data_IF_941706450700
#
_entry.id   IF_941706450700
#
_cell.length_a   1.000
_cell.length_b   1.000
_cell.length_c   1.000
_cell.angle_alpha   90.00
_cell.angle_beta   90.00
_cell.angle_gamma   90.00
#
_symmetry.space_group_name_H-M   'P 1'
#
loop_
_entity.id
_entity.type
_entity.pdbx_description
1 polymer ?
#
# COMPACT_ATOMS: atom_id res chain seq x y z
N UNK A 1 -2.14 -29.99 10.52
CA UNK A 1 -1.30 -30.61 9.29
C UNK A 1 -0.91 -29.75 8.35
N UNK A 2 0.25 -29.46 7.61
CA UNK A 2 0.28 -28.84 6.39
C UNK A 2 0.05 -29.80 5.34
N UNK A 3 -0.65 -28.35 4.04
CA UNK A 3 -1.15 -29.17 2.87
C UNK A 3 -0.62 -28.88 1.96
N UNK A 4 0.18 -29.88 1.01
CA UNK A 4 0.83 -29.44 -0.23
C UNK A 4 0.34 -28.45 -1.18
N UNK A 5 -1.03 -27.76 -1.17
CA UNK A 5 -1.34 -27.01 -1.63
C UNK A 5 -0.92 -25.39 -0.45
N UNK A 6 -0.74 -25.42 0.81
CA UNK A 6 -0.18 -24.66 1.31
C UNK A 6 0.45 -23.27 0.62
N UNK A 7 -0.18 -22.40 0.46
CA UNK A 7 0.44 -21.37 -0.14
C UNK A 7 1.99 -20.45 0.86
N UNK A 8 2.83 -20.78 1.18
CA UNK A 8 4.30 -20.51 1.17
C UNK A 8 4.81 -18.80 0.69
N UNK A 9 5.21 -18.01 1.22
CA UNK A 9 5.62 -16.87 0.92
C UNK A 9 7.67 -17.28 0.95
N UNK A 10 7.68 -17.39 -0.97
CA UNK A 10 9.24 -17.94 -1.13
C UNK A 10 10.26 -16.47 -0.83
N UNK A 11 9.92 -15.37 -1.47
CA UNK A 11 10.79 -14.08 -2.08
C UNK A 11 9.70 -13.16 -1.79
N UNK A 12 10.91 -11.86 -1.06
CA UNK A 12 10.21 -10.62 -0.92
C UNK A 12 10.66 -9.45 -1.50
N UNK A 13 10.66 -8.81 -2.09
CA UNK A 13 11.31 -7.52 -2.55
C UNK A 13 10.44 -6.62 -2.60
N UNK A 14 10.91 -5.09 -2.00
CA UNK A 14 10.33 -3.61 -2.47
C UNK A 14 11.49 -2.55 -2.57
N UNK A 15 10.94 -1.33 -3.43
CA UNK A 15 11.73 -0.22 -4.19
C UNK A 15 11.88 0.26 -2.13
N UNK A 16 12.96 1.50 -2.29
CA UNK A 16 12.55 2.37 -1.38
C UNK A 16 11.30 3.64 -1.43
N UNK A 17 10.70 3.60 -0.89
CA UNK A 17 9.08 4.82 -1.13
C UNK A 17 9.76 6.20 -0.94
N UNK A 18 9.52 6.53 -2.03
CA UNK A 18 9.87 8.30 -2.81
C UNK A 18 8.60 8.96 -1.96
N UNK A 19 8.74 10.48 -2.05
CA UNK A 19 8.25 11.60 -1.36
C UNK A 19 7.88 12.01 -2.58
N UNK A 20 6.22 12.46 -2.23
CA UNK A 20 5.78 13.51 -3.62
C UNK A 20 6.61 14.11 -4.38
N UNK A 21 6.67 13.68 -5.51
CA UNK A 21 7.65 14.90 -6.70
C UNK A 21 8.72 14.91 -5.95
N UNK A 22 9.34 13.80 -5.02
CA UNK A 22 10.95 13.60 -4.62
C UNK A 22 11.60 12.65 -5.23
N UNK A 23 12.51 11.51 -4.95
CA UNK A 23 13.73 11.16 -5.43
C UNK A 23 13.57 10.10 -6.60
N UNK A 24 11.99 9.34 -6.40
CA UNK A 24 11.21 8.44 -7.24
C UNK A 24 10.65 9.28 -8.46
N UNK A 25 10.56 10.58 -8.49
CA UNK A 25 9.49 11.35 -9.31
C UNK A 25 9.08 11.54 -10.65
N UNK A 26 10.71 10.98 -11.56
CA UNK A 26 10.73 10.49 -12.75
C UNK A 26 10.33 8.96 -13.21
N UNK A 27 9.88 8.46 -12.11
CA UNK A 27 9.99 6.78 -12.53
C UNK A 27 8.98 6.43 -12.33
N UNK A 28 8.09 5.80 -13.60
CA UNK A 28 6.84 5.49 -13.70
C UNK A 28 6.22 3.84 -12.56
N UNK A 29 5.04 3.98 -12.30
CA UNK A 29 4.59 2.76 -11.55
C UNK A 29 4.99 1.50 -12.03
N UNK A 30 5.32 0.71 -13.13
CA UNK A 30 6.11 -0.07 -14.33
C UNK A 30 7.46 -0.44 -14.07
N UNK A 31 8.02 1.18 -14.18
CA UNK A 31 9.58 0.68 -13.66
C UNK A 31 10.05 0.29 -12.30
N UNK A 32 9.06 0.71 -11.40
CA UNK A 32 9.12 0.27 -9.92
C UNK A 32 8.41 -1.42 -10.14
N UNK A 33 7.56 -1.03 -10.28
CA UNK A 33 7.34 -2.69 -10.02
C UNK A 33 7.94 -4.03 -10.87
N UNK A 34 8.41 -3.30 -11.87
CA UNK A 34 9.64 -4.05 -12.39
C UNK A 34 10.55 -4.32 -11.21
N UNK A 35 11.35 -3.26 -10.65
CA UNK A 35 12.38 -3.35 -9.98
C UNK A 35 11.94 -4.45 -8.61
N UNK A 36 10.73 -4.12 -8.05
CA UNK A 36 10.21 -5.62 -6.81
C UNK A 36 10.19 -6.29 -7.60
N UNK A 37 9.64 -6.49 -8.45
CA UNK A 37 9.73 -8.15 -9.02
C UNK A 37 10.99 -8.89 -9.39
N UNK A 38 11.78 -8.32 -9.89
CA UNK A 38 13.32 -8.66 -10.20
C UNK A 38 13.89 -9.10 -8.58
N UNK A 39 13.45 -8.30 -7.63
CA UNK A 39 14.25 -8.13 -6.33
C UNK A 39 13.49 -9.21 -6.10
N UNK A 40 12.17 -9.59 -5.59
CA UNK A 40 11.64 -10.70 -5.03
C UNK A 40 12.02 -11.86 -6.05
N UNK A 41 11.77 -12.66 -7.17
CA UNK A 41 12.74 -13.38 -7.79
C UNK A 41 14.09 -13.67 -7.29
N UNK A 42 14.94 -12.47 -7.32
CA UNK A 42 16.04 -12.69 -6.49
C UNK A 42 16.48 -13.17 -5.56
N UNK A 43 15.46 -12.65 -4.23
CA UNK A 43 15.36 -13.14 -2.76
C UNK A 43 15.60 -14.78 -2.64
N UNK A 44 14.29 -15.21 -3.66
CA UNK A 44 14.20 -16.72 -3.76
C UNK A 44 15.32 -17.73 -3.63
N UNK A 45 16.67 -17.31 -4.12
CA UNK A 45 17.80 -18.10 -4.17
C UNK A 45 17.76 -18.96 -5.53
N UNK A 46 17.24 -19.92 -5.28
CA UNK A 46 17.57 -20.82 -6.94
C UNK A 46 16.48 -20.72 -7.78
N UNK A 47 15.49 -20.08 -7.52
CA UNK A 47 14.06 -19.61 -8.44
C UNK A 47 14.46 -18.93 -9.75
N UNK A 48 14.05 -19.46 -10.93
CA UNK A 48 14.42 -19.00 -12.12
C UNK A 48 13.35 -18.33 -12.72
N UNK A 49 13.39 -17.28 -13.61
CA UNK A 49 12.36 -15.94 -13.16
C UNK A 49 11.62 -16.84 -14.50
N UNK A 50 12.21 -17.71 -15.19
CA UNK A 50 10.96 -18.98 -16.01
C UNK A 50 10.07 -19.76 -15.51
N UNK A 51 10.51 -19.98 -13.98
CA UNK A 51 9.28 -20.86 -13.12
C UNK A 51 8.38 -20.42 -12.59
N UNK A 52 8.40 -18.10 -13.29
CA UNK A 52 6.49 -17.95 -13.01
C UNK A 52 5.85 -18.29 -13.39
N UNK A 53 4.45 -18.64 -13.35
CA UNK A 53 3.47 -19.20 -14.02
C UNK A 53 2.77 -17.76 -14.08
N UNK A 54 2.43 -17.34 -13.42
CA UNK A 54 1.48 -16.34 -12.95
C UNK A 54 2.01 -14.36 -12.72
N UNK A 55 1.26 -12.96 -12.58
CA UNK A 55 1.35 -12.64 -11.99
C UNK A 55 0.19 -11.06 -11.73
N UNK A 56 -0.01 -11.22 -10.59
CA UNK A 56 -0.78 -10.22 -9.67
C UNK A 56 -0.89 -8.67 -9.42
N UNK A 57 -0.88 -7.81 -9.74
CA UNK A 57 0.11 -6.47 -9.08
C UNK A 57 -1.35 -5.43 -9.12
N UNK A 58 -1.47 -4.70 -7.72
CA UNK A 58 -2.14 -4.18 -7.56
C UNK A 58 -1.61 -2.89 -7.97
N UNK A 59 -2.32 -1.84 -8.75
CA UNK A 59 -2.56 -0.53 -9.60
C UNK A 59 -3.54 -0.08 -9.38
N UNK A 60 -3.90 1.41 -8.84
CA UNK A 60 -4.84 2.19 -8.63
C UNK A 60 -5.13 3.39 -10.09
N UNK A 61 -3.70 4.25 -9.61
CA UNK A 61 -3.30 5.11 -10.58
C UNK A 61 -3.25 4.66 -12.23
N UNK A 62 -3.79 3.86 -12.61
CA UNK A 62 -3.39 3.10 -14.21
C UNK A 62 -3.63 4.27 -15.27
N UNK A 63 -3.97 5.50 -15.51
CA UNK A 63 -4.37 6.13 -16.45
C UNK A 63 -3.17 6.57 -16.94
N UNK A 64 -2.65 6.61 -18.04
CA UNK A 64 -1.39 7.33 -18.92
C UNK A 64 -0.45 6.21 -18.71
N UNK A 65 -0.69 4.75 -17.58
CA UNK A 65 0.63 3.48 -18.02
C UNK A 65 0.21 2.82 -18.79
N UNK A 66 -0.71 3.03 -20.33
CA UNK A 66 -0.16 2.46 -21.30
C UNK A 66 -1.28 0.69 -20.91
N UNK A 67 -1.31 0.21 -22.07
CA UNK A 67 -2.02 -0.89 -22.20
C UNK A 67 -1.62 -1.97 -21.20
N UNK A 68 -2.22 -2.80 -19.99
CA UNK A 68 -1.89 -3.98 -18.94
C UNK A 68 -0.66 -3.68 -18.10
N UNK A 69 -0.64 -2.78 -17.31
CA UNK A 69 0.47 -1.93 -16.19
C UNK A 69 1.55 -3.21 -15.79
N UNK A 70 0.48 -4.18 -15.26
CA UNK A 70 1.04 -5.46 -14.82
C UNK A 70 1.90 -6.35 -15.39
N UNK A 71 1.13 -6.14 -17.04
CA UNK A 71 2.21 -7.21 -18.11
C UNK A 71 3.54 -6.54 -18.35
N UNK A 72 3.10 -4.95 -18.56
CA UNK A 72 5.04 -4.30 -18.15
C UNK A 72 5.50 -4.48 -17.53
N UNK A 73 5.16 -4.07 -16.47
CA UNK A 73 6.36 -4.71 -15.37
C UNK A 73 6.78 -5.98 -15.34
N UNK A 74 5.78 -7.00 -15.58
CA UNK A 74 6.34 -8.41 -15.66
C UNK A 74 7.76 -8.39 -16.69
N UNK A 75 7.20 -8.13 -18.07
CA UNK A 75 8.08 -8.28 -19.16
C UNK A 75 9.66 -7.23 -18.76
N UNK A 76 9.55 -6.33 -18.07
CA UNK A 76 10.41 -5.56 -17.64
C UNK A 76 11.38 -5.72 -16.94
N UNK A 77 10.47 -6.87 -16.02
CA UNK A 77 11.24 -7.58 -14.55
C UNK A 77 12.24 -8.87 -15.15
N UNK A 78 12.12 -9.31 -16.64
CA UNK A 78 12.51 -10.21 -17.24
C UNK A 78 11.73 -11.42 -17.14
N UNK A 79 10.38 -11.44 -16.71
CA UNK A 79 9.27 -12.88 -16.73
C UNK A 79 9.14 -13.08 -18.15
N UNK A 80 8.60 -14.55 -18.18
CA UNK A 80 8.64 -14.46 -19.58
C UNK A 80 7.58 -14.07 -20.48
N UNK A 81 7.02 -14.26 -21.83
CA UNK A 81 6.23 -13.38 -22.62
C UNK A 81 4.89 -14.29 -22.27
N UNK A 82 5.10 -15.74 -21.96
CA UNK A 82 3.85 -16.81 -21.46
C UNK A 82 3.67 -16.22 -20.36
N UNK A 83 3.65 -15.47 -19.33
CA UNK A 83 3.18 -15.77 -18.22
C UNK A 83 1.99 -14.40 -18.18
N UNK A 84 1.10 -14.71 -18.21
CA UNK A 84 -0.55 -14.14 -17.94
C UNK A 84 0.20 -13.29 -16.84
N UNK A 85 -0.63 -11.78 -17.01
CA UNK A 85 -0.58 -10.78 -16.02
C UNK A 85 -1.91 -10.46 -16.08
N UNK A 86 -2.14 -9.69 -14.41
CA UNK A 86 -3.86 -8.97 -14.19
C UNK A 86 -3.20 -7.68 -13.44
N UNK A 87 -3.73 -6.85 -13.69
CA UNK A 87 -3.54 -5.60 -12.94
C UNK A 87 -4.80 -5.69 -12.05
N UNK A 88 -4.94 -5.35 -10.68
CA UNK A 88 -5.98 -5.48 -9.66
C UNK A 88 -6.10 -4.05 -8.85
N UNK A 89 -7.23 -3.60 -9.29
CA UNK A 89 -7.76 -2.41 -8.66
C UNK A 89 -8.90 -2.31 -7.32
N UNK A 90 -8.09 -2.19 -6.09
CA UNK A 90 -9.12 -2.31 -4.99
C UNK A 90 -8.60 -1.26 -3.53
N UNK A 91 -8.21 -0.13 -4.71
CA UNK A 91 -8.20 1.05 -3.76
C UNK A 91 -6.79 1.01 -3.48
N UNK A 92 -6.59 1.04 -1.66
CA UNK A 92 -5.25 1.02 -0.97
C UNK A 92 -5.37 -0.48 -0.66
N UNK A 93 -6.00 -1.14 -0.85
CA UNK A 93 -5.78 -2.40 -0.29
C UNK A 93 -5.61 -3.54 -2.04
N UNK A 94 -5.43 -2.67 -3.04
CA UNK A 94 -5.09 -3.35 -4.12
C UNK A 94 -4.09 -4.61 -4.22
N UNK A 95 -2.64 -4.19 -3.74
CA UNK A 95 -1.62 -4.62 -3.24
C UNK A 95 -1.94 -6.19 -2.48
N UNK A 96 -2.83 -6.17 -1.56
CA UNK A 96 -3.06 -7.52 -0.54
C UNK A 96 -3.99 -8.08 -1.48
N UNK A 97 -5.10 -7.50 -2.20
CA UNK A 97 -6.04 -8.25 -3.37
C UNK A 97 -5.14 -9.18 -4.46
N UNK A 98 -4.17 -8.66 -4.55
CA UNK A 98 -3.00 -8.80 -5.74
C UNK A 98 -2.90 -10.37 -5.08
N UNK A 99 -2.25 -10.38 -3.23
CA UNK A 99 -1.70 -12.00 -3.05
C UNK A 99 -2.76 -12.54 -3.18
N UNK A 100 -4.08 -12.43 -2.39
CA UNK A 100 -5.29 -12.90 -2.68
C UNK A 100 -5.48 -13.58 -3.40
N UNK A 101 -5.55 -13.04 -4.87
CA UNK A 101 -5.40 -13.63 -6.45
C UNK A 101 -4.21 -14.98 -6.56
N UNK A 102 -3.29 -14.32 -6.04
CA UNK A 102 -2.09 -15.89 -6.18
C UNK A 102 -2.08 -16.84 -5.54
N UNK A 103 -2.65 -16.54 -3.98
CA UNK A 103 -2.77 -17.42 -3.01
C UNK A 103 -3.76 -17.92 -3.88
N UNK A 104 -5.05 -17.86 -4.69
CA UNK A 104 -6.56 -18.71 -4.58
C UNK A 104 -6.07 -19.26 -5.81
N UNK A 105 -5.05 -18.86 -6.85
CA UNK A 105 -4.59 -19.57 -8.00
C UNK A 105 -3.74 -20.95 -7.38
N UNK A 106 -3.06 -20.59 -6.70
CA UNK A 106 -2.19 -21.91 -5.91
C UNK A 106 -3.16 -22.84 -4.79
N UNK A 107 -3.78 -22.42 -4.17
CA UNK A 107 -4.92 -22.75 -3.23
C UNK A 107 -5.47 -23.79 -4.34
N UNK A 108 -5.94 -23.42 -5.52
CA UNK A 108 -6.74 -24.14 -6.51
C UNK A 108 -6.13 -24.91 -7.27
N UNK A 109 -4.78 -25.22 -7.50
CA UNK A 109 -4.17 -26.33 -8.04
C UNK A 109 -3.64 -25.60 -9.95
N UNK A 110 -4.30 -24.51 -9.81
CA UNK A 110 -4.31 -23.95 -11.07
C UNK A 110 -2.58 -23.42 -11.62
N UNK A 111 -1.56 -22.98 -10.08
CA UNK A 111 -0.21 -22.62 -10.47
C UNK A 111 -0.01 -23.27 -8.83
N UNK A 112 1.58 -22.85 -9.51
CA UNK A 112 2.25 -23.86 -7.98
C UNK A 112 3.57 -22.08 -7.89
N UNK A 113 3.52 -21.17 -8.47
CA UNK A 113 4.82 -20.22 -8.44
C UNK A 113 3.91 -18.92 -8.92
N UNK A 114 3.71 -18.21 -8.26
CA UNK A 114 2.81 -16.72 -8.50
C UNK A 114 3.56 -15.42 -8.15
N UNK A 115 3.60 -14.65 -8.66
CA UNK A 115 4.52 -13.46 -8.48
C UNK A 115 3.05 -12.28 -8.38
N UNK A 116 2.79 -11.92 -6.81
CA UNK A 116 2.36 -11.15 -6.19
C UNK A 116 2.88 -9.50 -5.56
N UNK A 117 2.41 -8.17 -5.66
CA UNK A 117 2.56 -7.12 -5.51
C UNK A 117 1.50 -5.93 -5.87
N UNK A 118 2.25 -4.79 -5.74
CA UNK A 118 1.68 -3.89 -6.23
C UNK A 118 2.60 -2.14 -6.07
N UNK A 119 2.18 -1.96 -7.17
CA UNK A 119 3.26 -0.63 -7.90
C UNK A 119 2.42 0.91 -7.61
N UNK A 120 3.13 1.98 -7.38
CA UNK A 120 2.26 3.44 -7.75
C UNK A 120 3.11 4.29 -8.00
N UNK A 121 2.78 5.05 -8.56
CA UNK A 121 3.71 6.33 -9.08
C UNK A 121 2.80 7.75 -8.85
N UNK A 122 2.32 8.11 -7.44
CA UNK A 122 1.54 8.99 -7.46
C UNK A 122 1.78 10.84 -7.75
N UNK A 123 3.10 10.51 -8.04
CA UNK A 123 4.28 11.98 -8.36
C UNK A 123 3.66 11.86 -10.36
N UNK A 124 2.99 10.85 -10.84
CA UNK A 124 3.11 11.07 -12.34
C UNK A 124 1.27 10.50 -12.22
N UNK A 125 0.78 10.84 -11.56
CA UNK A 125 -0.96 10.62 -11.64
C UNK A 125 -1.09 12.02 -12.57
N UNK A 126 -1.86 11.96 -13.54
CA UNK A 126 -2.25 12.86 -14.90
C UNK A 126 -3.32 13.38 -14.58
N UNK A 127 -3.66 14.22 -14.79
CA UNK A 127 -4.99 15.39 -14.95
C UNK A 127 -5.76 14.64 -16.16
N UNK A 128 -7.14 14.67 -15.74
CA UNK A 128 -7.90 13.30 -16.75
C UNK A 128 -8.83 14.99 -17.32
N UNK A 129 -9.03 14.62 -18.30
CA UNK A 129 -10.10 15.58 -19.33
C UNK A 129 -10.65 14.87 -20.61
N UNK A 130 -12.19 15.06 -20.60
CA UNK A 130 -12.98 14.12 -21.26
C UNK A 130 -12.81 14.85 -22.60
N UNK A 131 -12.51 13.54 -23.72
CA UNK A 131 -12.04 13.85 -24.61
C UNK A 131 -13.21 13.37 -25.91
N UNK A 132 -13.93 13.04 -25.43
CA UNK A 132 -14.85 12.13 -26.57
C UNK A 132 -16.02 12.91 -26.82
N UNK A 133 -16.11 13.83 -26.09
CA UNK A 133 -17.66 14.86 -25.80
C UNK A 133 -18.33 15.83 -27.06
N UNK A 134 -17.32 16.27 -27.88
CA UNK A 134 -18.06 16.89 -29.19
C UNK A 134 -17.02 18.60 -28.17
N UNK A 135 -17.65 19.50 -29.26
CA UNK A 135 -17.12 21.15 -29.00
C UNK A 135 -17.52 21.14 -27.34
N UNK A 136 -18.22 20.72 -27.15
CA UNK A 136 -19.12 21.00 -25.38
C UNK A 136 -17.85 20.43 -24.70
N UNK A 137 -16.91 19.77 -24.42
CA UNK A 137 -16.02 18.77 -23.78
C UNK A 137 -14.59 20.06 -23.85
N UNK A 138 -14.47 20.68 -24.76
CA UNK A 138 -13.74 21.68 -24.67
C UNK A 138 -13.25 22.71 -23.54
N UNK A 139 -14.46 22.99 -22.95
CA UNK A 139 -14.87 23.56 -21.48
C UNK A 139 -14.94 22.70 -20.31
N UNK A 140 -14.35 21.39 -20.43
CA UNK A 140 -14.72 20.40 -19.29
C UNK A 140 -13.42 20.27 -18.18
N UNK A 141 -14.07 20.70 -16.68
CA UNK A 141 -12.83 20.89 -15.88
C UNK A 141 -12.09 19.80 -15.61
N UNK A 142 -11.17 20.15 -15.82
CA UNK A 142 -9.96 18.83 -15.61
C UNK A 142 -10.22 18.39 -13.90
N UNK A 143 -9.53 17.27 -14.07
CA UNK A 143 -10.19 16.01 -13.00
C UNK A 143 -8.96 15.97 -12.42
N UNK A 144 -8.07 16.52 -11.36
CA UNK A 144 -6.98 15.60 -10.91
C UNK A 144 -7.22 14.37 -10.62
N UNK A 145 -6.06 13.38 -11.13
CA UNK A 145 -6.32 12.09 -11.47
C UNK A 145 -6.15 11.07 -9.73
N UNK A 146 -5.34 11.78 -8.91
CA UNK A 146 -4.97 11.65 -7.87
C UNK A 146 -6.43 11.89 -6.59
N UNK A 147 -6.83 13.57 -7.01
CA UNK A 147 -7.94 13.83 -6.34
C UNK A 147 -9.03 12.73 -6.45
N UNK A 148 -9.65 11.98 -7.56
CA UNK A 148 -10.34 11.19 -8.59
C UNK A 148 -10.22 10.34 -7.47
N UNK A 149 -9.07 9.86 -7.63
CA UNK A 149 -9.16 8.35 -6.90
C UNK A 149 -8.94 8.28 -5.49
N UNK A 150 -8.32 9.26 -4.41
CA UNK A 150 -8.93 9.95 -2.95
C UNK A 150 -10.19 10.05 -2.62
N UNK A 151 -11.21 9.91 -3.25
CA UNK A 151 -12.68 9.34 -2.77
C UNK A 151 -13.72 10.21 -3.28
N UNK A 152 -13.26 11.26 -4.58
CA UNK A 152 -13.96 12.16 -5.41
C UNK A 152 -15.06 11.67 -5.76
N UNK A 153 -15.09 10.66 -6.39
CA UNK A 153 -16.14 10.17 -6.95
C UNK A 153 -17.40 8.86 -6.03
N UNK A 154 -16.54 8.30 -5.15
CA UNK A 154 -17.24 7.59 -3.94
C UNK A 154 -17.92 7.76 -2.64
N UNK A 155 -17.22 9.15 -2.54
CA UNK A 155 -17.63 10.36 -1.42
C UNK A 155 -18.72 11.06 -1.97
N UNK A 156 -19.60 11.68 -1.33
CA UNK A 156 -20.52 12.84 -2.10
C UNK A 156 -19.04 13.83 -2.82
N UNK A 157 -19.81 14.10 -4.16
CA UNK A 157 -18.82 15.00 -4.53
C UNK A 157 -18.13 15.92 -4.46
N UNK A 158 -17.13 15.90 -4.47
CA UNK A 158 -15.58 16.99 -3.89
C UNK A 158 -15.49 16.70 -2.45
N UNK A 159 -15.88 15.49 -1.85
CA UNK A 159 -15.41 14.71 -0.95
C UNK A 159 -14.11 14.51 -1.50
N UNK A 160 -13.13 14.83 -0.01
CA UNK A 160 -11.59 14.39 0.09
C UNK A 160 -12.14 12.74 1.54
N UNK A 161 -11.07 12.06 0.97
CA UNK A 161 -11.09 10.68 2.34
C UNK A 161 -10.64 11.31 3.54
N UNK A 162 -10.05 12.34 3.79
CA UNK A 162 -9.77 13.17 4.73
C UNK A 162 -11.29 13.62 5.93
N UNK A 163 -12.53 13.92 4.64
CA UNK A 163 -13.39 14.41 5.64
C UNK A 163 -14.46 12.78 5.98
N UNK A 164 -14.08 11.31 5.81
CA UNK A 164 -14.41 10.41 6.13
C UNK A 164 -13.44 9.70 7.51
N UNK A 165 -12.40 10.38 7.46
CA UNK A 165 -11.44 10.28 9.04
C UNK A 165 -12.16 11.49 9.81
N UNK A 166 -12.73 12.14 9.43
CA UNK A 166 -13.45 13.69 10.53
C UNK A 166 -14.63 13.02 11.39
N UNK A 167 -15.48 12.45 10.25
CA UNK A 167 -16.58 11.21 10.49
C UNK A 167 -15.85 10.23 11.39
N UNK A 168 -15.13 9.60 11.28
CA UNK A 168 -14.81 8.52 11.93
C UNK A 168 -13.91 9.09 13.52
N UNK A 169 -13.31 10.02 13.38
CA UNK A 169 -13.42 11.21 14.81
C UNK A 169 -14.43 11.36 15.60
N UNK A 170 -15.39 11.83 14.84
CA UNK A 170 -17.04 12.32 15.45
C UNK A 170 -17.47 10.64 16.05
N UNK A 171 -17.62 9.86 15.22
CA UNK A 171 -18.09 8.87 15.86
C UNK A 171 -17.50 7.91 16.36
N UNK A 172 -15.99 7.64 16.95
CA UNK A 172 -15.31 7.26 18.19
C UNK A 172 -15.11 8.03 19.14
N UNK A 173 -14.94 9.51 19.06
CA UNK A 173 -14.31 10.17 19.98
C UNK A 173 -13.24 10.29 19.65
N UNK A 174 -12.44 10.51 18.50
CA UNK A 174 -11.09 10.77 18.85
C UNK A 174 -10.81 11.75 18.72
N UNK A 175 -9.70 12.29 19.57
CA UNK A 175 -9.61 13.52 19.55
C UNK A 175 -8.24 14.38 18.33
N UNK A 176 -8.03 15.34 18.37
CA UNK A 176 -6.49 15.85 17.42
C UNK A 176 -5.21 15.07 18.29
N UNK A 177 -5.37 15.67 19.69
CA UNK A 177 -4.24 15.23 20.26
C UNK A 177 -3.69 13.28 20.39
N UNK A 178 -4.87 12.68 20.68
CA UNK A 178 -4.58 11.43 19.98
C UNK A 178 -4.13 10.76 18.85
N UNK A 179 -4.39 11.81 18.02
CA UNK A 179 -3.99 11.45 16.63
C UNK A 179 -2.76 11.82 16.31
N UNK A 180 -2.09 13.21 16.95
CA UNK A 180 -1.21 14.05 16.79
C UNK A 180 0.09 13.18 17.78
N UNK A 181 -0.65 12.45 18.93
CA UNK A 181 0.57 11.70 19.73
C UNK A 181 0.72 10.52 19.16
N UNK A 182 -0.21 10.01 18.07
CA UNK A 182 0.00 8.23 17.30
C UNK A 182 0.78 8.54 16.45
N UNK A 183 1.11 9.62 15.58
CA UNK A 183 1.59 10.34 14.63
C UNK A 183 3.20 10.36 14.74
N UNK A 184 3.25 11.18 15.77
CA UNK A 184 4.95 11.33 16.93
C UNK A 184 5.17 9.99 17.06
N UNK A 185 4.73 8.92 17.36
CA UNK A 185 5.03 7.66 17.62
C UNK A 185 5.80 6.64 16.42
N UNK A 186 4.56 6.52 15.77
CA UNK A 186 4.52 6.31 14.22
C UNK A 186 6.18 7.10 13.25
N UNK A 187 6.23 8.09 13.44
CA UNK A 187 7.60 8.05 13.33
C UNK A 187 8.76 7.69 13.99
N UNK A 188 8.63 8.21 15.03
CA UNK A 188 9.43 7.67 16.00
C UNK A 188 10.26 6.58 15.80
N UNK A 189 8.85 5.07 15.30
CA UNK A 189 9.75 3.88 15.33
C UNK A 189 9.94 3.49 14.16
N UNK A 190 9.06 4.30 13.22
CA UNK A 190 10.06 4.01 11.59
C UNK A 190 11.42 4.85 11.77
N UNK A 191 11.52 6.07 12.22
CA UNK A 191 13.06 6.86 12.03
C UNK A 191 13.90 5.50 13.03
N UNK A 192 13.59 4.70 14.71
CA UNK A 192 14.22 3.76 15.23
C UNK A 192 14.83 3.01 13.96
N UNK A 193 13.44 2.08 13.81
CA UNK A 193 13.63 0.67 13.04
C UNK A 193 14.69 1.17 11.58
N UNK A 194 15.01 2.19 10.70
CA UNK A 194 15.59 2.65 9.64
C UNK A 194 16.54 2.92 10.01
N UNK A 195 17.34 3.61 11.16
CA UNK A 195 18.28 3.64 11.47
C UNK A 195 18.81 2.47 11.89
N UNK A 196 18.21 1.38 12.62
CA UNK A 196 18.66 0.20 13.32
C UNK A 196 18.86 -0.90 11.71
N UNK A 197 18.31 -0.19 10.64
CA UNK A 197 19.00 -1.34 9.10
C UNK A 197 17.67 -2.31 9.24
N UNK A 198 16.50 -2.02 10.09
CA UNK A 198 15.54 -3.05 9.85
C UNK A 198 14.87 -3.32 8.59
N UNK A 199 15.00 -2.70 7.68
CA UNK A 199 14.29 -2.53 6.40
C UNK A 199 15.31 -2.95 5.22
N UNK A 200 16.87 -2.93 5.66
CA UNK A 200 17.92 -3.59 5.02
C UNK A 200 17.27 -4.57 4.12
N UNK A 201 16.73 -5.58 4.81
CA UNK A 201 16.61 -6.96 3.71
C UNK A 201 15.53 -7.46 2.93
N UNK A 202 14.49 -6.11 2.70
CA UNK A 202 13.11 -5.85 2.30
C UNK A 202 13.85 -4.62 0.47
N UNK A 203 14.61 -4.15 1.24
CA UNK A 203 14.76 -2.71 0.35
C UNK A 203 15.55 -3.45 -0.58
N UNK A 204 14.94 -3.53 -1.75
CA UNK A 204 16.35 -3.46 -3.32
C UNK A 204 16.60 -1.96 -3.68
N UNK A 205 18.10 -1.71 -3.50
CA UNK A 205 18.37 -0.37 -4.11
C UNK A 205 17.90 0.00 -5.23
N UNK A 206 17.24 0.99 -5.53
CA UNK A 206 16.69 1.83 -6.68
C UNK A 206 17.65 2.93 -7.29
N UNK A 207 18.08 2.53 -8.53
CA UNK A 207 18.52 3.45 -9.40
C UNK A 207 18.10 4.38 -10.49
N UNK A 208 18.01 5.43 -9.74
CA UNK A 208 16.95 6.19 -10.66
C UNK A 208 18.41 6.93 -11.87
N UNK A 209 17.90 6.08 -13.24
CA UNK A 209 18.82 7.29 -14.02
C UNK A 209 18.53 8.81 -14.41
N UNK A 210 20.24 9.18 -14.76
CA UNK A 210 19.89 10.27 -15.02
C UNK A 210 19.27 11.13 -15.93
N UNK A 211 18.63 12.12 -16.46
CA UNK A 211 17.85 12.14 -17.77
C UNK A 211 18.27 12.30 -19.10
N UNK A 212 18.64 11.61 -20.13
CA UNK A 212 19.61 11.63 -21.48
C UNK A 212 19.47 13.01 -21.74
N UNK A 213 18.21 13.91 -21.53
CA UNK A 213 18.51 15.35 -21.72
C UNK A 213 19.38 16.52 -21.17
N UNK A 214 20.10 15.89 -20.01
CA UNK A 214 20.65 16.59 -19.73
C UNK A 214 22.67 16.02 -19.55
N UNK A 215 23.15 16.78 -20.30
CA UNK A 215 24.54 16.10 -19.97
C UNK A 215 25.38 16.77 -18.85
N UNK A 216 26.09 15.83 -18.29
CA UNK A 216 26.51 16.10 -17.29
C UNK A 216 26.59 14.80 -16.21
N UNK A 217 25.59 14.10 -15.56
CA UNK A 217 24.95 13.60 -14.31
C UNK A 217 25.00 12.44 -14.06
N UNK A 218 25.81 11.84 -12.52
CA UNK A 218 25.91 10.39 -12.34
C UNK A 218 24.38 10.49 -12.18
N UNK A 219 24.16 8.78 -12.28
CA UNK A 219 22.57 7.97 -11.75
C UNK A 219 22.14 8.34 -10.34
N UNK A 220 21.34 8.53 -9.92
CA UNK A 220 21.18 8.79 -8.34
C UNK A 220 20.96 6.80 -7.90
N UNK A 221 21.37 6.54 -6.88
CA UNK A 221 21.05 5.59 -6.07
C UNK A 221 20.16 5.61 -4.77
N UNK A 222 18.96 5.57 -4.84
CA UNK A 222 18.02 5.63 -3.62
C UNK A 222 18.11 3.92 -2.78
N UNK A 223 18.71 4.34 -1.53
CA UNK A 223 18.48 2.94 -0.61
C UNK A 223 17.67 3.26 0.40
N UNK A 224 16.73 4.05 0.67
CA UNK A 224 15.98 3.85 1.72
C UNK A 224 14.31 4.95 1.37
N UNK A 225 14.02 4.88 2.91
CA UNK A 225 12.67 5.23 2.24
C UNK A 225 12.67 6.75 2.58
N UNK A 226 12.66 7.82 1.86
CA UNK A 226 12.45 9.62 1.72
C UNK A 226 11.86 9.78 2.72
N UNK A 227 10.44 9.86 3.60
CA UNK A 227 10.01 10.77 4.41
C UNK A 227 10.28 10.90 5.56
N UNK A 228 11.22 8.88 6.04
CA UNK A 228 11.00 8.66 7.12
C UNK A 228 12.83 9.17 7.34
N UNK A 229 13.73 9.18 6.07
CA UNK A 229 15.13 9.79 6.28
C UNK A 229 14.98 11.76 6.65
N UNK A 230 13.71 12.04 5.52
CA UNK A 230 13.92 13.39 6.10
C UNK A 230 13.35 14.14 6.89
N UNK A 231 12.44 13.40 7.82
CA UNK A 231 11.37 14.15 8.93
C UNK A 231 11.30 13.39 9.96
N UNK A 232 12.41 11.99 9.81
CA UNK A 232 12.03 11.18 11.07
C UNK A 232 11.96 11.31 12.18
N UNK A 233 13.32 11.98 11.85
CA UNK A 233 13.33 13.09 13.57
C UNK A 233 12.44 13.95 14.22
N UNK A 234 12.48 15.20 13.36
CA UNK A 234 11.65 16.32 13.36
C UNK A 234 10.29 15.91 13.86
N UNK A 235 9.38 14.91 13.61
CA UNK A 235 8.19 14.95 13.50
C UNK A 235 7.62 14.15 14.71
N UNK A 236 7.82 15.47 15.90
CA UNK A 236 7.34 15.55 17.29
C UNK A 236 6.26 16.04 17.58
N UNK A 237 6.33 15.69 18.71
CA UNK A 237 4.74 15.95 19.12
C UNK A 237 4.25 17.45 18.66
N UNK A 238 5.46 18.29 19.56
CA UNK A 238 4.86 19.48 19.35
C UNK A 238 5.29 20.43 18.34
N UNK A 239 6.18 19.69 16.58
CA UNK A 239 5.94 20.08 15.88
C UNK A 239 4.32 20.26 15.03
N UNK A 240 3.91 18.48 15.29
CA UNK A 240 2.79 17.87 14.81
C UNK A 240 0.95 18.91 15.66
N UNK A 241 1.46 19.50 16.38
CA UNK A 241 0.45 20.31 16.75
C UNK A 241 0.28 22.01 16.46
N UNK A 242 1.52 21.67 15.61
CA UNK A 242 1.52 23.74 15.23
C UNK A 242 1.05 23.16 13.54
N UNK A 243 0.30 22.11 13.34
CA UNK A 243 0.05 21.57 11.98
C UNK A 243 -1.73 22.24 11.91
N UNK A 244 -1.87 22.77 10.82
CA UNK A 244 -3.46 23.19 10.53
C UNK A 244 -4.19 21.91 10.44
N UNK A 245 -5.52 22.40 10.40
CA UNK A 245 -6.40 21.25 9.97
C UNK A 245 -6.73 21.14 8.56
N UNK A 246 -6.59 20.05 7.81
CA UNK A 246 -6.36 19.73 6.21
C UNK A 246 -7.92 19.75 5.84
N UNK A 247 -9.04 19.23 6.75
CA UNK A 247 -10.07 18.43 6.13
C UNK A 247 -11.08 19.63 6.98
N UNK A 248 -11.84 20.21 6.66
CA UNK A 248 -12.34 21.25 7.36
C UNK A 248 -14.15 21.16 6.62
N UNK A 249 -15.02 21.17 6.95
CA UNK A 249 -16.24 21.24 6.62
C UNK A 249 -16.75 22.18 5.88
N UNK A 250 -16.62 22.38 5.18
CA UNK A 250 -16.66 24.14 4.05
C UNK A 250 -18.06 24.28 4.68
N UNK A 251 -18.72 25.57 4.84
CA UNK A 251 -19.86 26.25 5.40
C UNK A 251 -20.63 26.22 3.84
N UNK A 252 -20.76 25.10 3.70
CA UNK A 252 -22.62 25.41 2.79
C UNK A 252 -23.33 26.42 3.15
N UNK A 253 -23.42 27.68 2.88
CA UNK A 253 -24.27 28.88 2.81
C UNK A 253 -24.71 29.44 4.30
N UNK A 254 -23.90 30.49 4.02
CA UNK A 254 -23.68 31.74 5.75
C UNK A 254 -24.68 31.47 5.95
N UNK A 255 -25.10 31.14 7.35
CA UNK A 255 -25.56 30.94 8.33
C UNK A 255 -24.98 31.72 9.40
N UNK A 256 -25.28 32.84 10.12
CA UNK A 256 -24.44 33.49 11.34
C UNK A 256 -24.92 32.40 12.34
N UNK A 257 -23.82 32.07 13.38
CA UNK A 257 -23.69 31.67 14.44
C UNK A 257 -23.49 29.86 14.94
N UNK A 258 -23.30 29.32 13.49
CA UNK A 258 -22.70 27.99 13.91
C UNK A 258 -21.23 28.02 13.99
N UNK A 259 -20.40 27.69 15.11
CA UNK A 259 -19.69 27.14 15.35
C UNK A 259 -18.66 26.36 14.34
N UNK A 260 -17.51 27.37 14.05
CA UNK A 260 -16.49 26.79 13.09
C UNK A 260 -16.10 25.01 13.49
N UNK A 261 -16.68 24.68 12.95
CA UNK A 261 -16.15 22.89 12.95
C UNK A 261 -14.80 22.77 12.68
N UNK A 262 -13.38 22.91 13.59
CA UNK A 262 -12.15 22.95 13.78
C UNK A 262 -12.20 21.58 13.28
N UNK A 263 -11.79 20.95 11.98
CA UNK A 263 -10.88 20.15 11.56
C UNK A 263 -9.92 19.51 12.38
N UNK A 264 -9.69 18.06 12.86
CA UNK A 264 -9.16 17.66 13.63
C UNK A 264 -7.64 16.81 12.84
N UNK A 265 -7.83 16.23 11.52
CA UNK A 265 -7.38 15.39 10.53
C UNK A 265 -6.03 16.70 10.24
N UNK A 266 -4.46 16.69 10.51
CA UNK A 266 -3.91 17.23 9.77
C UNK A 266 -2.90 16.77 8.81
N UNK A 267 -2.15 17.46 7.91
CA UNK A 267 -0.95 16.47 7.20
C UNK A 267 -0.06 15.77 7.62
N UNK A 268 0.30 15.78 8.91
CA UNK A 268 0.94 15.28 9.80
C UNK A 268 0.17 13.70 10.66
N UNK A 269 -1.18 14.01 10.15
CA UNK A 269 -1.82 12.61 10.96
C UNK A 269 -2.37 11.99 9.66
N UNK A 270 -1.96 12.34 8.60
CA UNK A 270 -2.46 11.22 6.97
C UNK A 270 -1.41 10.58 6.91
N UNK A 271 -1.41 9.83 5.69
CA UNK A 271 -0.70 9.32 5.06
C UNK A 271 0.02 9.87 4.09
N UNK A 272 1.52 9.95 3.66
CA UNK A 272 1.69 11.02 2.35
C UNK A 272 1.26 10.09 1.12
N UNK A 273 1.35 11.19 0.08
CA UNK A 273 1.73 10.78 -1.20
C UNK A 273 2.99 10.45 -1.27
N UNK A 274 3.13 8.97 -2.20
CA UNK A 274 4.41 8.63 -1.93
C UNK A 274 4.36 7.84 -3.54
N UNK A 275 5.49 7.12 -4.00
CA UNK A 275 6.10 6.48 -5.24
C UNK A 275 6.41 5.08 -4.58
N UNK A 276 6.64 4.04 -5.24
CA UNK A 276 6.98 2.87 -5.12
C UNK A 276 6.40 1.66 -5.00
N UNK A 277 6.53 0.14 -5.18
CA UNK A 277 6.32 -0.94 -5.58
C UNK A 277 6.40 -1.53 -4.17
N UNK A 278 6.44 -3.13 -4.07
CA UNK A 278 7.01 -4.15 -3.66
C UNK A 278 6.20 -5.67 -4.29
N UNK A 279 6.68 -6.40 -4.15
CA UNK A 279 6.09 -7.96 -4.71
C UNK A 279 6.93 -8.98 -3.68
N UNK A 280 5.73 -9.68 -3.34
CA UNK A 280 5.76 -11.00 -3.03
C UNK A 280 6.34 -12.32 -3.99
N UNK A 281 6.91 -13.24 -3.88
CA UNK A 281 6.77 -14.52 -4.92
C UNK A 281 5.89 -15.06 -3.45
N UNK A 282 4.87 -16.23 -4.47
CA UNK A 282 3.63 -17.05 -3.41
C UNK A 282 4.46 -18.46 -4.34
N UNK A 283 4.55 -19.51 -3.64
CA UNK A 283 4.44 -20.84 -4.06
C UNK A 283 3.91 -21.90 -3.56
N UNK A 284 3.48 -22.94 -3.72
CA UNK A 284 3.12 -24.21 -3.47
C UNK A 284 3.50 -25.09 -2.67
N UNK A 285 3.54 -25.47 -1.43
CA UNK A 285 4.56 -26.21 -0.52
C UNK A 285 5.29 -27.04 -0.89
N UNK A 286 4.27 -27.86 -1.61
CA UNK A 286 5.05 -28.76 -3.05
C UNK A 286 6.13 -28.69 -3.43
N UNK A 287 5.84 -27.64 -4.33
CA UNK A 287 6.96 -26.46 -5.23
C UNK A 287 8.01 -25.96 -4.24
N UNK A 288 7.69 -25.11 -3.08
CA UNK A 288 8.86 -24.30 -2.37
C UNK A 288 9.93 -25.55 -1.83
N UNK A 289 9.09 -26.86 -1.94
CA UNK A 289 9.71 -28.00 -0.86
C UNK A 289 10.76 -28.83 -1.72
N UNK A 290 10.17 -29.65 -3.09
CA UNK A 290 10.81 -29.50 -4.15
C UNK A 290 11.97 -29.20 -4.96
N UNK A 291 11.98 -27.76 -4.81
CA UNK A 291 12.53 -26.93 -5.23
C UNK A 291 13.82 -26.61 -4.33
N UNK A 292 13.57 -26.54 -2.96
CA UNK A 292 14.61 -25.54 -2.23
C UNK A 292 14.43 -24.56 -1.86
N UNK A 293 13.10 -24.44 -1.79
CA UNK A 293 12.98 -22.61 -1.65
C UNK A 293 13.01 -22.36 -0.40
N UNK A 294 13.43 -20.80 -0.19
CA UNK A 294 13.40 -20.48 1.22
C UNK A 294 11.77 -19.83 1.62
N UNK A 295 10.79 -20.90 2.53
CA UNK A 295 10.06 -20.62 3.73
C UNK A 295 9.74 -19.81 4.35
N UNK A 296 9.63 -18.45 3.53
CA UNK A 296 9.53 -17.03 4.48
C UNK A 296 8.57 -16.84 5.42
N UNK A 297 7.33 -17.36 5.51
CA UNK A 297 6.13 -17.56 5.50
C UNK A 297 5.09 -18.49 5.14
N UNK A 298 3.75 -18.47 5.69
CA UNK A 298 2.62 -19.54 5.21
C UNK A 298 1.40 -18.54 5.24
N UNK A 299 0.62 -18.04 4.12
CA UNK A 299 -0.33 -17.31 4.15
C UNK A 299 -1.40 -18.84 4.83
N UNK A 300 -2.05 -18.39 6.20
CA UNK A 300 -2.98 -18.92 6.58
C UNK A 300 -4.62 -18.60 6.32
N UNK A 301 -4.90 -17.17 5.98
CA UNK A 301 -5.70 -16.90 6.26
C UNK A 301 -6.33 -15.74 5.45
N UNK A 302 -7.29 -15.29 4.70
CA UNK A 302 -7.53 -14.09 3.91
C UNK A 302 -9.38 -13.51 4.29
N UNK A 303 -9.11 -12.24 4.36
CA UNK A 303 -10.71 -11.79 4.47
C UNK A 303 -10.94 -10.70 3.82
N UNK A 304 -12.19 -10.17 3.27
CA UNK A 304 -12.30 -9.28 2.72
C UNK A 304 -13.86 -8.47 3.56
N UNK A 305 -13.90 -7.02 3.68
CA UNK A 305 -14.89 -6.45 4.35
C UNK A 305 -15.16 -5.36 3.47
N UNK A 306 -17.21 -4.99 2.95
CA UNK A 306 -17.12 -3.88 2.74
C UNK A 306 -18.14 -3.02 3.74
N UNK A 307 -17.98 -1.61 3.76
CA UNK A 307 -19.46 -0.88 4.23
C UNK A 307 -19.81 0.12 3.46
N UNK A 308 -20.54 1.38 3.91
CA UNK A 308 -20.34 2.38 3.35
C UNK A 308 -19.22 2.89 2.99
N UNK A 309 -19.27 3.86 2.10
CA UNK A 309 -17.79 4.52 1.42
C UNK A 309 -17.32 5.30 2.28
N UNK A 310 -17.86 6.28 3.22
CA UNK A 310 -17.68 7.11 4.02
C UNK A 310 -17.24 6.87 5.40
N UNK A 311 -17.51 5.41 5.44
CA UNK A 311 -16.75 4.77 6.77
C UNK A 311 -15.80 3.64 6.29
N UNK A 312 -14.87 3.85 5.04
CA UNK A 312 -14.20 2.97 4.77
C UNK A 312 -13.14 2.32 6.18
N UNK A 313 -12.30 3.66 6.58
CA UNK A 313 -11.76 3.80 7.86
C UNK A 313 -11.75 2.74 9.27
N UNK A 314 -13.06 2.29 8.97
CA UNK A 314 -13.03 1.25 10.18
C UNK A 314 -13.31 -0.36 9.52
N UNK A 315 -13.44 -0.90 8.19
CA UNK A 315 -13.51 -1.93 7.90
C UNK A 315 -12.53 -2.74 8.22
N UNK A 316 -11.15 -2.42 8.37
CA UNK A 316 -10.73 -3.27 9.05
C UNK A 316 -10.82 -4.33 10.21
N UNK A 317 -11.25 -3.55 11.09
CA UNK A 317 -12.16 -4.38 12.52
C UNK A 317 -13.01 -4.96 12.01
N UNK A 318 -13.82 -5.44 10.53
CA UNK A 318 -14.59 -6.26 9.82
C UNK A 318 -13.76 -7.22 9.12
N UNK A 319 -12.75 -6.57 8.61
CA UNK A 319 -11.81 -7.90 7.58
C UNK A 319 -10.99 -8.82 8.98
N UNK A 320 -10.23 -8.17 9.91
CA UNK A 320 -10.05 -8.83 10.55
C UNK A 320 -10.10 -10.05 11.38
N UNK A 321 -11.63 -10.03 11.87
CA UNK A 321 -12.52 -11.55 12.01
C UNK A 321 -12.66 -12.46 10.96
N UNK A 322 -12.75 -11.56 9.96
CA UNK A 322 -12.69 -12.83 8.79
C UNK A 322 -11.64 -13.56 8.64
N UNK A 323 -10.28 -12.68 8.49
CA UNK A 323 -9.25 -13.72 8.22
C UNK A 323 -9.09 -14.80 8.81
N UNK A 324 -8.76 -14.16 10.43
CA UNK A 324 -9.17 -15.21 11.62
C UNK A 324 -9.68 -16.21 11.35
N UNK A 325 -11.16 -16.46 11.03
CA UNK A 325 -11.99 -17.36 10.97
C UNK A 325 -11.67 -18.35 9.71
N UNK A 326 -11.54 -17.58 8.78
CA UNK A 326 -10.77 -18.46 7.63
C UNK A 326 -9.76 -19.22 7.74
N UNK A 327 -8.23 -18.80 8.41
CA UNK A 327 -7.16 -18.84 9.48
C UNK A 327 -7.27 -20.22 10.55
N UNK A 328 -8.27 -20.60 11.06
CA UNK A 328 -9.17 -20.77 12.09
C UNK A 328 -8.22 -20.67 13.33
N UNK A 329 -8.28 -19.36 13.65
CA UNK A 329 -7.15 -18.38 14.70
C UNK A 329 -8.27 -17.23 15.43
N UNK A 330 -7.67 -17.43 16.86
CA UNK A 330 -8.22 -15.92 17.35
C UNK A 330 -7.41 -14.97 17.17
N UNK A 331 -7.83 -13.88 17.91
CA UNK A 331 -7.12 -12.76 18.28
C UNK A 331 -5.82 -12.82 18.89
N UNK A 332 -5.88 -13.83 19.77
CA UNK A 332 -4.63 -14.29 20.77
C UNK A 332 -3.21 -15.07 20.34
N UNK A 333 -4.30 -15.49 19.46
CA UNK A 333 -2.80 -16.45 18.07
C UNK A 333 -2.17 -15.16 17.56
N UNK A 334 -2.42 -14.22 17.89
CA UNK A 334 -1.83 -13.02 16.64
C UNK A 334 -0.76 -12.17 17.15
N UNK A 335 0.44 -12.29 17.16
CA UNK A 335 1.43 -11.62 18.11
C UNK A 335 1.83 -10.26 17.13
N UNK A 336 1.81 -9.94 15.65
CA UNK A 336 1.86 -8.32 15.35
C UNK A 336 0.01 -8.49 14.83
N UNK A 337 -0.01 -7.11 14.23
CA UNK A 337 -1.01 -6.55 13.44
C UNK A 337 -0.21 -5.69 12.48
N UNK A 338 -1.06 -5.60 11.60
CA UNK A 338 -0.08 -4.48 10.25
C UNK A 338 -1.64 -3.77 10.11
N UNK A 339 -1.50 -2.62 10.32
CA UNK A 339 -2.99 -2.03 9.58
C UNK A 339 -2.77 -0.55 8.85
N UNK A 340 -2.83 -0.52 8.07
CA UNK A 340 -2.66 0.63 7.08
C UNK A 340 -3.09 1.99 7.79
N UNK A 341 -2.14 2.65 8.00
CA UNK A 341 -2.13 4.30 8.39
C UNK A 341 -2.52 5.00 7.72
N UNK A 342 -3.87 4.52 7.05
CA UNK A 342 -4.06 5.86 6.07
C UNK A 342 -4.42 7.26 6.38
N UNK A 343 -5.22 7.58 7.68
CA UNK A 343 -4.80 8.33 8.52
C UNK A 343 -4.90 7.81 10.08
N UNK A 344 -3.99 8.76 11.26
CA UNK A 344 -3.43 7.81 11.90
C UNK A 344 -5.08 7.58 13.15
N UNK A 345 -6.32 8.34 12.65
CA UNK A 345 -7.68 7.76 13.30
C UNK A 345 -8.22 6.21 12.83
N UNK A 346 -7.44 6.11 11.75
CA UNK A 346 -7.70 4.25 11.29
C UNK A 346 -6.96 3.51 12.39
N UNK A 347 -5.98 3.87 12.72
CA UNK A 347 -5.44 3.03 13.33
C UNK A 347 -5.59 2.90 14.90
N UNK A 348 -5.94 4.23 15.07
CA UNK A 348 -6.74 3.77 16.45
C UNK A 348 -8.03 3.60 17.22
N UNK A 349 -8.57 4.20 15.47
CA UNK A 349 -10.34 3.38 15.53
C UNK A 349 -10.29 1.43 15.84
N UNK A 350 -9.36 1.13 15.15
CA UNK A 350 -9.50 -0.60 14.95
C UNK A 350 -8.79 -1.02 15.81
N UNK A 351 -7.69 -0.68 16.84
CA UNK A 351 -7.00 -0.81 17.62
C UNK A 351 -7.91 -1.20 18.93
N UNK A 352 -9.11 -0.35 19.30
CA UNK A 352 -9.35 -0.25 20.25
C UNK A 352 -10.84 -0.81 20.27
N UNK A 353 -11.44 -1.17 18.98
CA UNK A 353 -12.44 -2.36 18.60
C UNK A 353 -12.04 -3.66 18.81
N UNK A 354 -10.89 -4.05 18.63
CA UNK A 354 -10.46 -5.35 18.46
C UNK A 354 -9.97 -5.92 19.56
N UNK A 355 -9.03 -4.98 20.72
CA UNK A 355 -8.14 -5.43 21.57
C UNK A 355 -6.96 -5.76 20.94
N UNK A 356 -6.50 -5.21 19.77
CA UNK A 356 -5.61 -5.66 18.55
C UNK A 356 -4.33 -5.16 19.49
N UNK A 357 -3.52 -5.72 19.58
CA UNK A 357 -2.22 -5.05 20.04
C UNK A 357 -1.24 -4.95 18.91
N UNK A 358 -0.93 -3.55 18.74
CA UNK A 358 -0.36 -2.84 17.48
C UNK A 358 1.17 -2.55 17.56
N UNK A 359 1.54 -3.37 16.07
CA UNK A 359 2.79 -2.85 15.92
C UNK A 359 2.39 -1.65 14.46
N UNK A 360 3.10 -0.96 13.86
CA UNK A 360 2.27 0.08 13.27
C UNK A 360 3.12 -0.30 11.34
N UNK A 361 2.47 -0.72 10.57
CA UNK A 361 2.80 -1.10 9.44
C UNK A 361 1.60 -1.44 8.55
N UNK A 362 1.39 -0.50 7.16
CA UNK A 362 0.82 -0.22 6.35
C UNK A 362 0.20 -1.47 5.33
N UNK A 363 -0.64 -2.05 5.64
CA UNK A 363 -2.00 -2.27 4.83
C UNK A 363 -3.25 -2.67 5.21
N UNK A 364 -4.20 -2.47 4.44
CA UNK A 364 -6.03 -3.23 5.11
C UNK A 364 -6.16 -4.42 4.17
N UNK A 365 -5.54 -5.11 4.23
CA UNK A 365 -5.95 -6.78 4.46
C UNK A 365 -5.27 -7.84 4.92
N UNK A 366 -6.04 -8.54 6.31
CA UNK A 366 -5.34 -9.21 7.37
C UNK A 366 -4.92 -10.72 6.73
N UNK A 367 -3.57 -10.49 6.55
CA UNK A 367 -3.35 -11.95 5.62
C UNK A 367 -2.61 -12.58 7.39
N UNK A 368 -3.11 -13.62 7.91
CA UNK A 368 -2.19 -14.03 8.90
C UNK A 368 -1.31 -14.89 8.57
N UNK A 369 -0.14 -14.49 8.43
CA UNK A 369 1.39 -15.51 8.56
C UNK A 369 1.75 -15.92 9.20
N UNK A 370 2.12 -17.05 9.44
CA UNK A 370 3.06 -17.70 10.75
C UNK A 370 4.42 -17.57 9.87
N UNK A 371 5.33 -16.55 10.87
CA UNK A 371 7.19 -16.42 10.79
C UNK A 371 7.30 -18.16 11.69
N UNK A 372 7.63 -19.04 11.16
CA UNK A 372 7.81 -20.19 12.02
C UNK A 372 9.29 -20.33 11.95
N UNK A 373 10.30 -20.27 12.74
CA UNK A 373 11.26 -21.24 12.85
C UNK A 373 10.47 -22.78 13.05
N UNK A 374 10.05 -23.50 12.09
CA UNK A 374 10.00 -24.72 12.07
C UNK A 374 11.83 -25.07 11.47
N UNK A 375 12.36 -25.68 12.44
CA UNK A 375 13.30 -27.04 12.54
C UNK A 375 13.13 -28.23 12.31
#
# INVERSE_FOLDING_TARGET
MSSPLDVCIVGYSRTPIGSFRGALASQTAVQLGSAAIRGAVASCGTLRPAAVEEVFLGHVLSAGCGQAPARQAALLAGLSESVPCTSVNKVCSSGLKAVVCGALAIHAGLRDVVVVGGMESMSNAPYLAAKRGGAAAVHSVQRDGLTDSCGGSLLAPGSAMGLAAELCCDERGIDREAMDAHAAESYRRSWAATRAGAFRREIAPYTVPYPSTCSGGDAVVVTGDEEVSRRGEDMTLEELRKLRPAFVKGDGDGGEGKKKDHGRVTAGSSSTLSDGAAALVLASRRYATDNNLPIRGVLRGVGDAAQASERFTTAPALAAPAALRHAHRSSADVDLWEINEAFSVVALANTGAAALCVCVYVCVCVCVCRVGSEQ
#
